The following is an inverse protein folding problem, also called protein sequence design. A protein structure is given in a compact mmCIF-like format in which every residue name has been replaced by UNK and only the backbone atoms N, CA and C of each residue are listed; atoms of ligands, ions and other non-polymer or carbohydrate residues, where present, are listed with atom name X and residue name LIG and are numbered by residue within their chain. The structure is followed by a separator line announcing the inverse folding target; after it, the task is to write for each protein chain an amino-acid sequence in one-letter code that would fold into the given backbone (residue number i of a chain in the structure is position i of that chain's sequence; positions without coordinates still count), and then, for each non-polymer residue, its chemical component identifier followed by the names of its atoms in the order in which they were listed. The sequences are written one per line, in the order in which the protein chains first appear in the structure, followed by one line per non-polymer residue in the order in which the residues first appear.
data_IF_938922712284
#
_entry.id   IF_938922712284
#
_cell.length_a   1.000
_cell.length_b   1.000
_cell.length_c   1.000
_cell.angle_alpha   90.00
_cell.angle_beta   90.00
_cell.angle_gamma   90.00
#
_symmetry.space_group_name_H-M   'P 1'
#
loop_
_entity.id
_entity.type
_entity.pdbx_description
1 polymer ?
#
# COMPACT_ATOMS: atom_id res chain seq x y z
N UNK A 1 -13.89 26.85 31.06
CA UNK A 1 -15.03 26.43 30.32
C UNK A 1 -14.10 26.23 28.69
N UNK A 2 -13.87 25.35 28.51
CA UNK A 2 -12.77 24.44 27.51
C UNK A 2 -13.72 24.50 25.93
N UNK A 3 -14.31 25.07 25.33
CA UNK A 3 -14.89 24.47 23.95
C UNK A 3 -13.58 24.34 22.68
N UNK A 4 -13.49 22.96 22.63
CA UNK A 4 -12.84 22.40 20.86
C UNK A 4 -13.68 22.26 20.33
N UNK A 5 -13.13 23.08 19.54
CA UNK A 5 -14.13 22.87 18.15
C UNK A 5 -13.11 21.83 17.12
N UNK A 6 -13.73 20.72 17.04
CA UNK A 6 -13.50 19.65 16.19
C UNK A 6 -13.51 20.05 14.38
N UNK A 7 -12.38 20.65 13.91
CA UNK A 7 -12.22 20.62 12.19
C UNK A 7 -12.53 19.17 11.83
N UNK A 8 -13.58 19.03 10.84
CA UNK A 8 -14.07 17.88 10.11
C UNK A 8 -13.15 18.34 9.11
N UNK A 9 -12.20 17.24 8.42
CA UNK A 9 -11.80 17.63 7.27
C UNK A 9 -12.20 16.71 6.42
N UNK A 10 -13.43 17.13 5.56
CA UNK A 10 -13.74 16.07 4.09
C UNK A 10 -13.13 16.54 3.45
N UNK A 11 -12.31 15.57 2.40
CA UNK A 11 -12.33 15.45 1.03
C UNK A 11 -12.89 14.43 0.49
N UNK A 12 -13.71 14.78 -0.48
CA UNK A 12 -13.97 13.95 -1.82
C UNK A 12 -14.05 14.89 -2.92
N UNK A 13 -12.71 14.83 -3.45
CA UNK A 13 -12.64 14.98 -5.00
C UNK A 13 -12.87 13.79 -5.42
N UNK A 14 -13.97 13.63 -6.43
CA UNK A 14 -13.91 13.52 -7.68
C UNK A 14 -14.82 14.16 -8.47
N UNK A 15 -14.34 15.13 -9.50
CA UNK A 15 -15.16 16.21 -10.46
C UNK A 15 -15.21 14.95 -11.61
N UNK A 16 -16.32 14.73 -11.93
CA UNK A 16 -16.54 13.46 -13.56
C UNK A 16 -17.42 14.45 -14.20
N UNK A 17 -17.59 15.21 -15.60
CA UNK A 17 -18.49 16.59 -16.18
C UNK A 17 -19.10 15.00 -17.46
N UNK A 18 -20.11 14.19 -16.21
CA UNK A 18 -21.20 13.71 -17.69
C UNK A 18 -22.44 13.36 -17.09
N UNK A 19 -23.81 13.49 -17.15
CA UNK A 19 -25.06 13.66 -16.61
C UNK A 19 -25.56 12.09 -16.36
N UNK A 20 -25.22 11.45 -15.40
CA UNK A 20 -26.32 10.51 -15.47
C UNK A 20 -26.02 9.53 -13.49
N UNK A 21 -27.29 9.62 -13.43
CA UNK A 21 -27.46 9.08 -12.29
C UNK A 21 -26.30 8.18 -11.12
N UNK A 22 -26.36 8.76 -10.20
CA UNK A 22 -25.59 8.14 -9.04
C UNK A 22 -26.00 6.91 -8.78
N UNK A 23 -25.31 5.57 -8.72
CA UNK A 23 -25.33 4.37 -8.32
C UNK A 23 -24.46 4.05 -7.40
N UNK A 24 -24.90 4.36 -5.79
CA UNK A 24 -23.60 3.87 -5.18
C UNK A 24 -24.04 2.37 -4.94
N UNK A 25 -22.85 1.66 -5.52
CA UNK A 25 -22.09 0.68 -5.14
C UNK A 25 -21.56 0.51 -3.59
N UNK A 26 -22.33 -0.25 -2.69
CA UNK A 26 -22.02 -0.94 -1.57
C UNK A 26 -20.71 -2.19 -1.48
N UNK A 27 -19.61 -1.95 -1.92
CA UNK A 27 -18.90 -3.37 -1.66
C UNK A 27 -18.80 -4.18 -0.20
N UNK A 28 -19.39 -5.24 -0.83
CA UNK A 28 -19.57 -6.21 0.09
C UNK A 28 -18.07 -7.05 0.64
N UNK A 29 -17.66 -6.76 1.51
CA UNK A 29 -16.35 -7.82 1.96
C UNK A 29 -16.28 -8.58 2.77
N UNK A 30 -16.38 -9.91 2.23
CA UNK A 30 -16.74 -11.21 2.83
C UNK A 30 -15.24 -11.21 3.88
N UNK A 31 -15.63 -11.79 4.98
CA UNK A 31 -14.90 -11.76 5.86
C UNK A 31 -14.09 -13.20 5.52
N UNK A 32 -12.75 -13.08 5.13
CA UNK A 32 -12.07 -14.16 5.23
C UNK A 32 -11.79 -14.92 6.58
N UNK A 33 -12.75 -16.13 6.66
CA UNK A 33 -12.38 -16.70 7.67
C UNK A 33 -10.77 -17.31 8.11
N UNK A 34 -11.02 -17.34 10.00
CA UNK A 34 -9.86 -18.32 10.12
C UNK A 34 -9.24 -19.40 10.16
N UNK A 35 -8.49 -19.65 9.59
CA UNK A 35 -7.90 -21.37 9.35
C UNK A 35 -7.67 -21.53 10.81
N UNK A 36 -8.82 -22.35 10.74
CA UNK A 36 -8.79 -23.32 11.80
C UNK A 36 -8.08 -24.30 12.33
N UNK A 37 -6.91 -24.18 12.78
CA UNK A 37 -5.70 -25.48 12.95
C UNK A 37 -6.48 -26.81 13.54
N UNK A 38 -6.90 -27.78 12.82
CA UNK A 38 -7.64 -29.22 13.06
C UNK A 38 -6.51 -29.68 14.30
N UNK A 39 -6.88 -29.49 15.28
CA UNK A 39 -6.34 -30.98 16.26
C UNK A 39 -7.55 -32.43 15.92
N UNK A 40 -6.86 -32.90 15.91
CA UNK A 40 -8.00 -33.97 15.30
C UNK A 40 -7.88 -34.89 17.13
N UNK A 41 -9.49 -35.15 17.35
CA UNK A 41 -9.26 -35.78 18.27
C UNK A 41 -10.99 -36.60 17.76
N UNK A 42 -11.19 -37.91 17.77
CA UNK A 42 -12.12 -38.21 17.64
C UNK A 42 -13.27 -38.32 19.02
N UNK A 43 -14.69 -38.27 18.76
CA UNK A 43 -15.65 -39.27 19.32
C UNK A 43 -16.83 -38.91 19.10
N UNK A 44 -17.95 -39.49 18.62
CA UNK A 44 -19.39 -39.86 18.57
C UNK A 44 -20.08 -39.00 19.47
N UNK A 45 -21.29 -38.88 19.12
CA UNK A 45 -22.52 -38.60 20.01
C UNK A 45 -23.79 -37.90 19.11
N UNK A 46 -24.93 -38.34 19.15
CA UNK A 46 -25.99 -38.07 18.26
C UNK A 46 -26.90 -37.52 19.32
N UNK A 47 -27.19 -36.48 19.26
CA UNK A 47 -28.64 -35.80 20.03
C UNK A 47 -29.09 -34.61 19.30
N UNK A 48 -30.23 -35.15 18.64
CA UNK A 48 -31.90 -34.32 18.13
C UNK A 48 -32.08 -32.99 19.14
N UNK A 49 -32.61 -31.78 18.93
CA UNK A 49 -33.24 -31.50 19.47
C UNK A 49 -33.12 -29.77 18.79
N UNK A 50 -34.80 -29.17 17.90
CA UNK A 50 -34.95 -28.10 17.45
C UNK A 50 -34.79 -27.19 18.32
N UNK A 51 -34.88 -25.53 18.24
CA UNK A 51 -34.95 -24.93 18.92
C UNK A 51 -34.68 -23.31 18.37
N UNK A 52 -36.01 -22.68 17.94
CA UNK A 52 -35.84 -21.18 17.55
C UNK A 52 -35.84 -20.66 18.56
N UNK A 53 -34.68 -19.28 18.31
CA UNK A 53 -34.18 -18.32 19.26
C UNK A 53 -33.46 -17.27 18.02
N UNK A 54 -34.68 -16.28 18.72
CA UNK A 54 -34.31 -14.88 17.49
C UNK A 54 -33.64 -13.44 18.04
N UNK A 55 -32.31 -13.84 17.85
CA UNK A 55 -31.21 -12.38 18.47
C UNK A 55 -31.34 -11.54 17.85
N UNK A 56 -31.30 -10.25 18.44
CA UNK A 56 -31.40 -8.86 17.84
C UNK A 56 -30.00 -9.10 17.72
N UNK A 57 -28.88 -8.90 16.91
CA UNK A 57 -27.38 -8.41 16.71
C UNK A 57 -27.33 -7.08 16.65
N UNK A 58 -27.07 -6.41 17.72
CA UNK A 58 -26.55 -5.46 18.53
C UNK A 58 -25.28 -5.34 17.49
N UNK A 59 -24.94 -4.39 16.19
CA UNK A 59 -23.65 -4.59 15.87
C UNK A 59 -22.91 -3.57 16.57
N UNK A 60 -22.16 -3.85 17.04
CA UNK A 60 -20.97 -3.17 18.20
C UNK A 60 -20.16 -2.81 16.85
N UNK A 61 -20.40 -1.44 16.71
CA UNK A 61 -19.23 -0.25 15.66
C UNK A 61 -18.24 -0.61 16.53
N UNK A 62 -17.09 -1.38 16.23
CA UNK A 62 -15.61 -1.41 16.35
C UNK A 62 -14.95 -0.34 15.91
N UNK A 63 -15.09 0.92 16.32
CA UNK A 63 -14.22 2.37 16.29
C UNK A 63 -13.17 1.88 16.90
N UNK A 64 -12.54 1.11 16.33
CA UNK A 64 -10.89 1.54 16.27
C UNK A 64 -10.57 2.76 15.86
N UNK A 65 -10.45 3.30 17.58
CA UNK A 65 -9.84 5.16 17.28
C UNK A 65 -8.32 4.88 16.51
N UNK A 66 -8.07 5.73 15.87
CA UNK A 66 -7.05 5.50 15.05
C UNK A 66 -5.93 6.63 15.92
N UNK A 67 -5.90 6.71 17.35
CA UNK A 67 -5.11 7.30 17.95
C UNK A 67 -3.44 6.71 18.44
N UNK A 68 -3.17 5.61 17.20
CA UNK A 68 -1.66 5.36 17.70
C UNK A 68 -1.48 5.16 16.39
N UNK A 69 -2.06 5.75 14.77
CA UNK A 69 -1.16 5.69 13.94
C UNK A 69 0.09 6.73 13.88
N UNK A 70 0.95 6.21 13.64
CA UNK A 70 2.91 6.38 14.08
C UNK A 70 2.61 7.65 12.39
N UNK A 71 2.58 8.93 12.59
CA UNK A 71 3.41 9.43 10.98
C UNK A 71 4.41 9.83 11.03
N UNK A 72 4.79 9.90 9.94
CA UNK A 72 6.79 9.83 9.05
C UNK A 72 6.70 10.70 9.83
N UNK A 73 6.08 12.01 9.76
CA UNK A 73 6.65 13.04 10.21
C UNK A 73 7.20 13.87 11.83
N UNK A 74 6.28 12.74 12.43
CA UNK A 74 6.68 12.68 14.06
C UNK A 74 8.02 12.13 14.25
N UNK A 75 7.83 10.98 13.82
CA UNK A 75 9.29 10.06 13.67
C UNK A 75 10.38 10.90 13.88
N UNK A 76 11.20 10.46 14.60
CA UNK A 76 12.45 11.41 14.70
C UNK A 76 13.63 10.99 15.56
N UNK A 77 13.20 9.58 15.44
CA UNK A 77 14.24 8.69 16.63
C UNK A 77 15.30 7.82 15.67
N UNK A 78 14.31 7.41 14.05
CA UNK A 78 14.82 6.48 12.98
C UNK A 78 14.63 7.19 11.70
N UNK A 79 15.08 6.40 11.01
CA UNK A 79 15.33 6.63 9.81
C UNK A 79 14.22 6.38 8.62
N UNK A 80 13.26 5.30 8.94
CA UNK A 80 12.13 4.82 8.26
C UNK A 80 11.32 4.11 9.57
N UNK A 81 10.44 4.25 8.91
CA UNK A 81 9.23 3.61 9.13
C UNK A 81 8.40 2.35 8.07
N UNK A 82 8.38 1.37 8.92
CA UNK A 82 7.56 -0.13 8.00
C UNK A 82 6.18 -0.48 8.20
N UNK A 83 5.77 -0.79 7.37
CA UNK A 83 4.42 -2.15 7.39
C UNK A 83 4.60 -2.83 6.50
N UNK A 84 4.47 -4.14 7.18
CA UNK A 84 4.52 -4.32 8.59
C UNK A 84 5.48 -4.09 9.59
N UNK A 85 5.53 -3.39 10.99
CA UNK A 85 5.86 -2.92 11.68
C UNK A 85 7.33 -3.83 11.99
N UNK A 86 7.33 -5.36 11.57
CA UNK A 86 8.88 -5.77 11.91
C UNK A 86 9.71 -6.64 11.09
N UNK A 87 9.44 -5.77 9.43
CA UNK A 87 9.93 -6.26 8.76
C UNK A 87 10.96 -4.85 7.90
N UNK A 88 11.80 -4.93 8.82
CA UNK A 88 13.42 -4.26 8.18
C UNK A 88 13.92 -5.18 7.02
N UNK A 89 13.69 -6.58 7.17
CA UNK A 89 13.53 -7.42 6.21
C UNK A 89 13.05 -7.70 4.86
N UNK A 90 12.26 -6.90 4.74
CA UNK A 90 11.90 -6.44 3.32
C UNK A 90 13.22 -5.71 2.21
N UNK A 91 13.65 -5.06 2.58
CA UNK A 91 15.15 -4.56 1.93
C UNK A 91 16.27 -6.16 0.91
N UNK A 92 16.23 -6.87 2.49
CA UNK A 92 17.44 -7.46 3.32
C UNK A 92 17.33 -8.74 2.91
N UNK A 93 15.98 -9.93 2.63
CA UNK A 93 16.14 -10.85 2.52
C UNK A 93 16.15 -11.85 1.25
N UNK A 94 17.63 -12.28 1.14
CA UNK A 94 18.00 -13.16 0.09
C UNK A 94 16.87 -13.89 -0.81
N UNK A 95 15.46 -14.36 -0.30
CA UNK A 95 14.57 -15.59 -0.69
C UNK A 95 13.68 -14.44 -1.62
N UNK A 96 13.79 -13.04 -1.12
CA UNK A 96 12.40 -12.21 -1.89
C UNK A 96 13.52 -11.58 -2.97
N UNK A 97 14.16 -12.08 -4.08
CA UNK A 97 15.11 -11.49 -4.95
C UNK A 97 14.07 -11.25 -6.14
N UNK A 98 12.74 -11.46 -6.19
CA UNK A 98 11.71 -11.38 -7.34
C UNK A 98 11.06 -10.35 -7.26
N UNK A 99 11.39 -9.58 -5.67
CA UNK A 99 10.49 -8.56 -5.26
C UNK A 99 10.88 -7.10 -5.60
N UNK A 100 10.19 -5.88 -6.22
CA UNK A 100 10.50 -5.15 -5.93
C UNK A 100 9.25 -4.04 -5.12
N UNK A 101 9.68 -2.51 -6.12
CA UNK A 101 9.28 -1.57 -5.36
C UNK A 101 8.29 -0.22 -6.14
N UNK A 102 7.56 0.44 -6.14
CA UNK A 102 7.70 1.68 -6.78
C UNK A 102 7.35 2.47 -5.37
N UNK A 103 8.39 3.79 -6.35
CA UNK A 103 8.81 4.61 -5.04
C UNK A 103 8.43 6.52 -5.48
N UNK A 104 7.68 7.05 -4.53
CA UNK A 104 6.80 7.96 -4.46
C UNK A 104 8.08 9.19 -3.70
N UNK A 105 8.12 10.19 -4.09
CA UNK A 105 8.91 11.24 -3.68
C UNK A 105 8.18 13.03 -3.23
N UNK A 106 7.92 13.18 -1.77
CA UNK A 106 6.81 13.99 -1.94
C UNK A 106 7.67 15.52 -2.04
N UNK A 107 9.20 15.39 -2.64
CA UNK A 107 10.13 16.71 -2.66
C UNK A 107 10.79 17.45 -1.66
N UNK A 108 10.46 16.92 -0.39
CA UNK A 108 10.53 17.33 0.34
C UNK A 108 9.43 18.07 1.46
N UNK A 109 8.12 17.92 1.02
CA UNK A 109 6.93 17.94 1.82
C UNK A 109 6.60 16.91 2.81
N UNK A 110 7.01 17.12 4.01
CA UNK A 110 6.30 15.96 5.49
C UNK A 110 5.01 15.94 5.53
N UNK A 111 4.50 17.29 5.17
CA UNK A 111 2.70 17.14 5.06
C UNK A 111 1.92 15.76 4.24
N UNK A 112 2.45 16.27 3.23
CA UNK A 112 2.79 15.38 1.91
C UNK A 112 2.97 14.02 2.13
N UNK A 113 4.72 13.29 2.68
CA UNK A 113 4.86 12.31 3.26
C UNK A 113 3.73 11.64 4.31
N UNK A 114 3.41 12.67 5.42
CA UNK A 114 2.30 11.70 5.96
C UNK A 114 0.86 11.81 4.94
N UNK A 115 0.41 12.42 4.55
CA UNK A 115 -0.77 12.13 3.37
C UNK A 115 -0.54 11.07 2.47
N UNK A 116 0.74 10.75 1.89
CA UNK A 116 0.71 9.49 1.13
C UNK A 116 1.17 8.15 2.14
N UNK A 117 1.48 8.31 2.82
CA UNK A 117 1.16 7.34 4.19
C UNK A 117 0.01 6.48 4.47
N UNK A 118 -0.14 7.82 5.31
CA UNK A 118 -1.97 6.96 5.59
C UNK A 118 -3.13 6.78 4.46
N UNK A 119 -3.09 7.15 3.04
CA UNK A 119 -3.51 7.04 1.48
C UNK A 119 -3.40 5.81 1.42
N UNK A 120 -2.28 5.15 1.54
CA UNK A 120 -1.21 4.02 0.69
C UNK A 120 -1.39 2.73 1.84
N UNK A 121 -2.03 2.96 3.50
CA UNK A 121 -2.51 1.82 4.02
C UNK A 121 -2.97 0.83 3.81
N UNK A 122 -5.07 1.20 3.12
CA UNK A 122 -5.74 0.69 2.44
C UNK A 122 -5.24 -0.54 1.96
N UNK A 123 -4.02 -0.14 0.88
CA UNK A 123 -3.63 -0.73 -0.13
C UNK A 123 -2.80 -2.43 0.15
N UNK A 124 -2.24 -1.97 1.41
CA UNK A 124 -1.39 -3.00 2.33
C UNK A 124 -2.45 -4.11 3.07
N UNK A 125 -3.90 -3.38 3.27
CA UNK A 125 -4.62 -4.08 4.08
C UNK A 125 -5.54 -5.04 3.26
N UNK A 126 -5.51 -4.93 1.84
CA UNK A 126 -6.48 -5.44 0.90
C UNK A 126 -5.17 -6.36 -0.21
N UNK A 127 -3.92 -6.49 0.02
CA UNK A 127 -2.82 -7.11 -0.29
C UNK A 127 -2.43 -6.65 -1.76
N UNK A 128 -2.90 -5.50 -2.49
CA UNK A 128 -2.64 -5.08 -3.14
C UNK A 128 -0.34 -4.76 -2.98
N UNK A 129 -0.81 -4.36 -1.92
CA UNK A 129 0.88 -4.13 -1.77
C UNK A 129 1.51 -4.81 -0.33
N UNK A 130 2.51 -5.76 -1.09
CA UNK A 130 3.23 -6.59 0.12
C UNK A 130 3.46 -5.62 1.66
N UNK A 131 4.67 -4.81 1.71
CA UNK A 131 4.44 -3.68 2.10
C UNK A 131 4.87 -2.36 2.09
N UNK A 132 5.22 -1.65 2.62
CA UNK A 132 5.10 -0.05 2.54
C UNK A 132 6.46 0.36 4.05
N UNK A 133 7.50 1.20 3.32
CA UNK A 133 8.56 1.89 3.67
C UNK A 133 8.65 3.18 3.51
N UNK A 134 8.25 3.80 4.46
CA UNK A 134 8.54 5.31 4.49
C UNK A 134 9.82 6.00 5.38
N UNK A 135 10.07 7.03 4.63
CA UNK A 135 11.32 7.92 5.26
C UNK A 135 10.66 8.48 6.64
N UNK A 136 11.39 9.17 7.68
CA UNK A 136 10.77 10.11 8.52
C UNK A 136 11.20 11.48 8.49
N UNK A 137 10.89 12.11 9.39
CA UNK A 137 11.40 13.38 9.73
C UNK A 137 13.21 13.46 10.19
N UNK A 138 14.02 12.67 10.63
CA UNK A 138 14.93 12.21 10.79
C UNK A 138 16.11 11.87 9.62
N UNK A 139 15.33 10.85 8.78
CA UNK A 139 16.25 10.91 7.37
C UNK A 139 15.79 11.27 6.07
N UNK A 140 15.24 12.30 6.19
CA UNK A 140 15.36 12.68 5.26
C UNK A 140 15.37 14.55 4.37
N UNK A 141 15.90 15.16 3.99
CA UNK A 141 15.94 16.34 3.44
C UNK A 141 14.87 16.16 2.12
N UNK A 142 14.80 15.09 1.74
CA UNK A 142 13.49 14.86 -0.16
C UNK A 142 12.51 14.23 0.79
N UNK A 143 12.41 13.33 1.47
CA UNK A 143 11.40 12.19 1.46
C UNK A 143 11.44 11.10 0.64
N UNK A 144 10.67 10.00 0.94
CA UNK A 144 10.49 8.73 0.14
C UNK A 144 9.64 7.84 0.82
N UNK A 145 8.27 7.06 -0.36
CA UNK A 145 8.02 6.10 0.40
C UNK A 145 8.36 5.34 -0.37
N UNK A 146 7.93 3.69 -0.54
CA UNK A 146 8.61 2.72 -0.84
C UNK A 146 7.02 2.18 -1.19
N UNK A 147 6.45 1.46 -1.99
CA UNK A 147 5.57 0.69 -2.00
C UNK A 147 5.96 -0.83 -2.54
N UNK A 148 5.58 -1.46 -1.72
CA UNK A 148 6.46 -3.07 -2.46
C UNK A 148 5.22 -3.90 -2.98
N UNK A 149 5.82 -4.88 -3.96
CA UNK A 149 4.95 -5.65 -4.70
C UNK A 149 5.69 -7.54 -4.59
N UNK A 150 4.86 -8.16 -4.61
CA UNK A 150 5.26 -9.59 -4.62
C UNK A 150 6.25 -10.48 -5.58
N UNK A 151 6.36 -9.73 -6.48
CA UNK A 151 6.62 -10.60 -7.89
C UNK A 151 6.94 -9.58 -8.95
N UNK A 152 8.27 -8.96 -9.00
CA UNK A 152 8.35 -7.86 -10.24
C UNK A 152 8.59 -8.20 -11.49
N UNK A 153 8.17 -9.56 -11.48
CA UNK A 153 8.10 -10.29 -12.57
C UNK A 153 6.50 -10.55 -13.46
N UNK A 154 5.35 -10.51 -12.74
CA UNK A 154 4.13 -10.43 -12.85
C UNK A 154 3.47 -8.84 -12.97
N UNK A 155 3.79 -8.70 -14.25
CA UNK A 155 3.89 -6.92 -14.94
C UNK A 155 2.66 -6.80 -14.65
N UNK A 156 1.26 -7.25 -14.58
CA UNK A 156 0.10 -7.43 -14.18
C UNK A 156 -0.28 -7.03 -12.66
N UNK A 157 0.32 -7.58 -12.21
CA UNK A 157 0.24 -7.07 -10.91
C UNK A 157 1.12 -6.01 -10.38
N UNK A 158 1.85 -5.66 -10.98
CA UNK A 158 3.03 -4.21 -10.83
C UNK A 158 2.23 -3.15 -11.35
N UNK A 159 1.59 -3.33 -12.40
CA UNK A 159 0.63 -2.57 -13.22
C UNK A 159 -0.48 -2.14 -11.79
N UNK A 160 -1.30 -2.66 -11.82
CA UNK A 160 -2.31 -3.11 -10.46
C UNK A 160 -2.01 -2.03 -9.43
N UNK A 161 -1.21 -2.50 -8.77
CA UNK A 161 -0.59 -1.56 -7.81
C UNK A 161 -0.43 -0.37 -8.05
N UNK A 162 0.63 0.29 -8.92
CA UNK A 162 0.84 1.31 -9.83
C UNK A 162 -0.11 2.34 -10.07
N UNK A 163 -1.46 1.39 -10.33
CA UNK A 163 -2.52 2.20 -10.80
C UNK A 163 -3.27 2.96 -9.56
N UNK A 164 -3.54 1.67 -8.50
CA UNK A 164 -4.26 1.89 -7.12
C UNK A 164 -3.58 2.87 -6.31
N UNK A 165 -2.18 3.09 -6.00
CA UNK A 165 -1.17 4.23 -5.71
C UNK A 165 -1.57 5.35 -6.56
N UNK A 166 -1.47 5.27 -7.39
CA UNK A 166 -1.84 6.98 -8.22
C UNK A 166 -3.73 7.06 -8.45
N UNK A 167 -4.06 6.35 -7.93
CA UNK A 167 -5.53 6.43 -8.06
C UNK A 167 -5.81 7.33 -6.10
N UNK A 168 -5.26 6.40 -5.03
CA UNK A 168 -5.61 7.08 -3.92
C UNK A 168 -4.83 8.04 -3.47
N UNK A 169 -3.58 8.75 -4.40
CA UNK A 169 -2.41 9.52 -3.78
C UNK A 169 -2.61 10.55 -4.45
N UNK A 170 -3.17 10.59 -5.48
CA UNK A 170 -3.56 11.72 -6.56
C UNK A 170 -1.71 12.23 -7.14
N UNK A 171 -0.92 11.35 -7.28
CA UNK A 171 0.53 11.31 -7.51
C UNK A 171 0.69 12.23 -8.51
N UNK A 172 1.30 13.19 -8.82
CA UNK A 172 1.84 13.96 -9.49
C UNK A 172 2.78 13.59 -11.13
N UNK A 173 3.59 12.79 -10.42
CA UNK A 173 5.20 12.90 -11.09
C UNK A 173 4.78 10.80 -11.61
N UNK A 174 5.74 10.91 -12.51
CA UNK A 174 6.37 9.52 -12.66
C UNK A 174 7.10 8.56 -11.99
N UNK A 175 6.41 7.60 -12.12
CA UNK A 175 6.99 6.79 -10.82
C UNK A 175 7.80 5.64 -11.48
N UNK A 176 8.79 5.44 -10.74
CA UNK A 176 10.06 3.79 -11.32
C UNK A 176 9.83 2.80 -10.59
N UNK A 177 9.93 2.13 -10.82
CA UNK A 177 9.69 0.87 -10.10
C UNK A 177 11.05 0.57 -10.05
N UNK A 178 12.29 0.11 -9.29
CA UNK A 178 13.22 -0.16 -8.69
C UNK A 178 13.17 -2.48 -8.26
N UNK A 179 13.87 -3.09 -8.93
CA UNK A 179 14.18 -4.56 -8.24
C UNK A 179 14.58 -4.63 -6.86
N UNK A 180 14.35 -5.50 -6.07
CA UNK A 180 15.26 -5.40 -4.85
C UNK A 180 16.61 -6.25 -4.52
N UNK A 181 16.73 -6.79 -5.92
CA UNK A 181 18.18 -7.36 -6.64
C UNK A 181 18.99 -5.91 -6.80
N UNK A 182 18.34 -5.11 -7.77
CA UNK A 182 19.03 -3.74 -8.19
C UNK A 182 19.34 -2.77 -7.18
N UNK A 183 18.75 -3.44 -5.98
CA UNK A 183 18.56 -2.06 -4.70
C UNK A 183 20.00 -2.94 -4.03
N UNK A 184 20.11 -4.59 -3.69
CA UNK A 184 20.81 -5.09 -3.24
C UNK A 184 22.91 -4.65 -3.95
N UNK A 185 22.75 -4.78 -5.28
CA UNK A 185 23.74 -4.57 -6.08
C UNK A 185 25.05 -3.43 -5.52
N UNK A 186 23.95 -2.30 -4.73
CA UNK A 186 24.37 -0.74 -4.77
C UNK A 186 24.34 -0.34 -5.95
N UNK A 187 23.81 -0.49 -6.89
CA UNK A 187 23.73 0.42 -7.99
C UNK A 187 22.89 1.40 -8.02
N UNK A 188 23.43 2.25 -7.35
CA UNK A 188 23.14 3.93 -7.49
C UNK A 188 23.41 4.75 -8.54
N UNK A 189 22.99 5.80 -8.85
CA UNK A 189 22.85 6.81 -9.54
C UNK A 189 24.67 7.92 -9.45
N UNK A 190 25.22 7.66 -8.33
CA UNK A 190 26.17 7.90 -8.18
C UNK A 190 27.17 6.61 -8.14
N UNK A 191 26.70 5.81 -8.18
CA UNK A 191 27.53 4.68 -9.35
C UNK A 191 27.87 4.20 -10.57
N UNK A 192 27.17 5.28 -11.28
CA UNK A 192 27.48 5.47 -12.62
C UNK A 192 26.01 4.81 -13.10
N UNK A 193 25.37 4.41 -12.37
CA UNK A 193 24.39 3.10 -13.09
C UNK A 193 22.80 3.89 -13.61
N UNK A 194 23.10 4.14 -14.46
CA UNK A 194 21.86 4.80 -15.49
C UNK A 194 20.53 3.97 -15.70
N UNK A 195 21.04 2.52 -15.10
CA UNK A 195 19.79 1.41 -15.76
C UNK A 195 19.24 0.49 -14.59
N UNK A 196 18.75 1.67 -13.53
CA UNK A 196 18.58 0.93 -12.25
C UNK A 196 17.05 0.67 -11.84
N UNK A 197 16.30 1.32 -13.25
CA UNK A 197 14.79 1.22 -12.72
C UNK A 197 14.00 -0.06 -13.92
N UNK A 198 13.57 -0.69 -13.97
CA UNK A 198 13.15 -1.63 -14.40
C UNK A 198 11.59 -1.31 -15.14
N UNK A 199 10.76 -0.63 -14.66
CA UNK A 199 9.06 -0.24 -15.15
C UNK A 199 9.40 1.91 -14.58
N UNK A 200 8.53 1.84 -15.59
CA UNK A 200 7.83 3.61 -15.42
C UNK A 200 6.50 3.10 -15.46
N UNK A 201 5.93 4.30 -14.64
CA UNK A 201 4.38 4.42 -15.11
C UNK A 201 4.64 5.99 -14.76
N UNK A 202 3.22 6.31 -15.94
CA UNK A 202 3.38 7.55 -16.09
C UNK A 202 2.11 8.59 -15.41
N UNK A 203 1.61 9.48 -15.53
CA UNK A 203 0.35 10.28 -15.19
C UNK A 203 -0.78 9.65 -15.61
N UNK A 204 -0.52 9.60 -17.18
CA UNK A 204 -2.07 9.04 -18.07
C UNK A 204 -1.99 6.97 -17.52
N UNK A 205 -1.40 6.79 -16.76
CA UNK A 205 -1.24 5.29 -16.68
C UNK A 205 -0.87 4.21 -17.31
N UNK A 206 -0.21 5.04 -18.57
CA UNK A 206 0.76 4.05 -19.06
C UNK A 206 2.23 3.64 -18.56
N UNK A 207 2.39 2.21 -18.62
CA UNK A 207 3.57 1.77 -18.13
C UNK A 207 4.50 1.65 -19.48
N UNK A 208 5.55 1.28 -18.89
CA UNK A 208 6.71 1.23 -19.60
C UNK A 208 8.14 0.02 -18.97
N UNK A 209 8.54 -0.44 -19.97
CA UNK A 209 9.42 -1.60 -19.27
C UNK A 209 10.85 -1.45 -20.40
N UNK A 210 11.92 -1.47 -19.87
CA UNK A 210 13.35 -1.42 -20.85
C UNK A 210 13.50 -2.32 -21.49
N UNK A 211 13.75 -2.32 -22.71
CA UNK A 211 14.25 -2.86 -24.19
C UNK A 211 15.88 -3.73 -23.61
N UNK A 212 16.18 -4.40 -24.59
CA UNK A 212 17.89 -4.96 -24.46
C UNK A 212 18.55 -4.07 -24.84
N UNK A 213 18.20 -2.47 -25.36
CA UNK A 213 19.32 -1.13 -25.30
C UNK A 213 18.66 -0.37 -24.16
N UNK A 214 18.16 -0.93 -23.17
CA UNK A 214 17.67 0.35 -22.38
C UNK A 214 17.06 1.31 -23.06
N UNK A 215 15.87 0.92 -23.97
CA UNK A 215 14.96 2.17 -24.45
C UNK A 215 13.58 1.74 -23.34
N UNK A 216 12.45 2.47 -23.34
CA UNK A 216 11.62 2.45 -22.51
C UNK A 216 10.42 2.70 -23.97
N UNK A 217 9.96 1.27 -23.67
CA UNK A 217 9.00 0.44 -24.62
C UNK A 217 7.80 0.30 -23.81
N UNK A 218 6.27 0.99 -24.74
CA UNK A 218 5.39 0.65 -24.11
C UNK A 218 4.58 -1.07 -23.91
N UNK A 219 4.03 -0.62 -22.39
CA UNK A 219 3.30 -2.53 -22.48
C UNK A 219 2.23 -1.95 -22.60
N UNK A 220 1.35 -3.10 -23.56
CA UNK A 220 -0.16 -3.03 -22.89
C UNK A 220 -0.18 -3.93 -22.51
N UNK A 221 -1.45 -4.15 -21.46
CA UNK A 221 -1.94 -5.29 -20.23
C UNK A 221 -3.38 -5.13 -20.50
#
# INVERSE_FOLDING_TARGET
MIFSDSWSVVWACKFSSSSRKKTVFTVSLRKAAPLKLNRFEDLSSDHDSTGEDSSSEEQDEILTTNEDQILPSQVTDRDYIFMPPLDESIDGNEENSNTGKWMLFPLGDLQKLDEFWVTLLPLYYEGILTGIKCSTALGSQHGVINCYTANSEDTSDVKKAADAIRDCTDYKYIMYYKTNEASRRGQYLDSGSSNISKYMHTVKKAMFEKDQGNRWKIIYL
#
